data_IF_151745294619
#
_entry.id   IF_151745294619
#
_cell.length_a   1.000
_cell.length_b   1.000
_cell.length_c   1.000
_cell.angle_alpha   90.00
_cell.angle_beta   90.00
_cell.angle_gamma   90.00
#
_symmetry.space_group_name_H-M   'P 1'
#
loop_
_entity.id
_entity.type
_entity.pdbx_description
1 polymer ?
#
# COMPACT_ATOMS: atom_id res chain seq x y z
N UNK A 1 30.25 30.47 -18.94
CA UNK A 1 29.91 29.63 -17.88
C UNK A 1 30.69 29.45 -16.82
N UNK A 2 30.21 29.18 -16.15
CA UNK A 2 31.31 29.39 -14.71
C UNK A 2 30.81 27.59 -14.48
N UNK A 3 31.48 26.82 -15.08
CA UNK A 3 31.24 25.44 -14.52
C UNK A 3 31.30 25.26 -13.31
N UNK A 4 30.53 24.26 -11.99
CA UNK A 4 30.64 23.69 -10.75
C UNK A 4 32.09 23.32 -10.44
N UNK A 5 32.78 23.36 -9.93
CA UNK A 5 33.84 22.87 -9.52
C UNK A 5 33.80 21.30 -9.61
N UNK A 6 34.80 20.43 -10.08
CA UNK A 6 34.84 19.27 -10.25
C UNK A 6 35.61 18.45 -8.90
N UNK A 7 36.35 19.69 -7.87
CA UNK A 7 36.82 18.83 -6.58
C UNK A 7 35.75 18.65 -5.60
N UNK A 8 34.55 19.30 -6.02
CA UNK A 8 33.36 19.26 -4.96
C UNK A 8 32.04 18.29 -5.24
N UNK A 9 32.62 17.16 -6.65
CA UNK A 9 31.72 16.70 -7.12
C UNK A 9 31.66 15.12 -6.26
N UNK A 10 30.68 14.95 -4.78
CA UNK A 10 30.71 14.07 -4.81
C UNK A 10 30.47 12.54 -5.55
N UNK A 11 31.09 11.74 -5.43
CA UNK A 11 30.85 10.20 -6.63
C UNK A 11 30.14 9.10 -5.71
N UNK A 12 28.86 10.09 -5.18
CA UNK A 12 27.63 9.28 -4.51
C UNK A 12 26.97 8.08 -5.54
N UNK A 13 26.77 8.04 -6.54
CA UNK A 13 26.36 6.53 -7.61
C UNK A 13 27.28 5.28 -7.31
N UNK A 14 28.82 6.18 -7.67
CA UNK A 14 29.74 4.64 -7.02
C UNK A 14 29.64 4.36 -5.73
N UNK A 15 29.18 4.77 -5.09
CA UNK A 15 29.43 4.66 -3.27
C UNK A 15 28.03 3.98 -3.60
N UNK A 16 26.45 4.42 -4.01
CA UNK A 16 25.60 3.59 -4.18
C UNK A 16 25.77 2.12 -4.74
N UNK A 17 26.47 2.52 -6.08
CA UNK A 17 26.26 0.82 -6.89
C UNK A 17 27.22 0.06 -6.00
N UNK A 18 28.51 0.70 -5.26
CA UNK A 18 29.07 -0.68 -4.49
C UNK A 18 28.38 -0.77 -3.33
N UNK A 19 27.28 -0.28 -2.22
CA UNK A 19 26.33 -0.88 -1.67
C UNK A 19 25.45 -2.13 -2.03
N UNK A 20 25.04 -1.24 -3.25
CA UNK A 20 23.63 -2.06 -3.83
C UNK A 20 24.51 -3.88 -4.35
N UNK A 21 25.53 -3.90 -5.12
CA UNK A 21 26.10 -5.15 -5.51
C UNK A 21 27.12 -5.92 -4.20
N UNK A 22 27.59 -5.53 -2.91
CA UNK A 22 27.32 -5.65 -1.99
C UNK A 22 26.22 -6.48 -1.02
N UNK A 23 25.27 -5.58 -1.30
CA UNK A 23 24.26 -6.39 -0.77
C UNK A 23 23.77 -7.67 -1.72
N UNK A 24 23.67 -7.13 -2.90
CA UNK A 24 23.05 -8.58 -3.69
C UNK A 24 24.06 -9.84 -3.91
N UNK A 25 25.40 -9.58 -3.37
CA UNK A 25 26.25 -10.71 -3.49
C UNK A 25 26.10 -11.14 -2.02
N UNK A 26 26.23 -10.89 -1.21
CA UNK A 26 26.37 -11.29 0.34
C UNK A 26 24.94 -11.28 0.84
N UNK A 27 23.86 -11.09 0.49
CA UNK A 27 22.43 -11.04 1.26
C UNK A 27 21.95 -11.95 -0.24
N UNK A 28 22.30 -12.61 -1.29
CA UNK A 28 21.51 -12.97 -2.01
C UNK A 28 20.65 -13.82 -1.82
N UNK A 29 20.84 -14.98 -1.09
CA UNK A 29 19.78 -16.04 -0.29
C UNK A 29 18.73 -15.47 0.45
N UNK A 30 18.83 -13.92 1.01
CA UNK A 30 18.23 -13.29 1.62
C UNK A 30 16.64 -12.97 0.64
N UNK A 31 17.71 -12.20 0.04
CA UNK A 31 16.62 -11.36 -0.96
C UNK A 31 15.95 -12.80 -1.68
N UNK A 32 16.19 -14.12 -2.28
CA UNK A 32 15.75 -14.94 -2.93
C UNK A 32 14.56 -15.45 -1.76
N UNK A 33 14.43 -15.26 -0.82
CA UNK A 33 13.49 -15.73 0.07
C UNK A 33 12.36 -14.74 0.40
N UNK A 34 12.63 -13.79 -0.02
CA UNK A 34 12.08 -12.15 0.10
C UNK A 34 11.26 -12.15 -1.17
N UNK A 35 12.03 -12.66 -2.21
CA UNK A 35 11.42 -12.43 -3.82
C UNK A 35 10.00 -14.02 -3.59
N UNK A 36 10.51 -15.30 -2.88
CA UNK A 36 9.40 -16.44 -2.58
C UNK A 36 8.43 -15.79 -2.12
N UNK A 37 8.68 -15.33 -1.22
CA UNK A 37 7.45 -14.82 -0.38
C UNK A 37 6.61 -13.84 -0.80
N UNK A 38 7.14 -12.77 -1.40
CA UNK A 38 6.43 -11.85 -2.47
C UNK A 38 5.75 -12.52 -3.12
N UNK A 39 6.23 -13.57 -3.93
CA UNK A 39 5.97 -14.19 -5.06
C UNK A 39 4.77 -15.30 -4.90
N UNK A 40 4.46 -15.51 -3.65
CA UNK A 40 4.81 -16.58 -3.01
C UNK A 40 2.38 -15.94 -2.57
N UNK A 41 2.68 -15.31 -1.84
CA UNK A 41 1.27 -14.14 -1.91
C UNK A 41 0.49 -13.25 -2.64
N UNK A 42 1.83 -12.51 -3.80
CA UNK A 42 0.83 -12.62 -4.59
C UNK A 42 0.32 -13.28 -5.77
N UNK A 43 0.59 -14.85 -6.11
CA UNK A 43 0.17 -15.49 -7.00
C UNK A 43 -0.62 -16.51 -6.07
N UNK A 44 -0.90 -16.48 -4.52
CA UNK A 44 -2.04 -16.78 -4.15
C UNK A 44 -2.74 -16.17 -4.37
N UNK A 45 -3.30 -15.07 -4.14
CA UNK A 45 -4.43 -13.81 -4.10
C UNK A 45 -4.95 -13.74 -5.87
N UNK A 46 -3.59 -14.10 -6.57
CA UNK A 46 -3.85 -13.61 -8.30
C UNK A 46 -4.78 -14.76 -8.71
N UNK A 47 -4.33 -15.63 -8.56
CA UNK A 47 -4.83 -17.49 -8.75
C UNK A 47 -6.14 -17.46 -8.00
N UNK A 48 -6.66 -16.93 -6.63
CA UNK A 48 -7.95 -16.79 -6.32
C UNK A 48 -8.99 -15.72 -6.82
N UNK A 49 -7.97 -14.61 -7.28
CA UNK A 49 -8.91 -13.69 -8.00
C UNK A 49 -9.53 -14.05 -9.53
N UNK A 50 -8.80 -14.32 -10.49
CA UNK A 50 -9.05 -15.45 -11.46
C UNK A 50 -9.85 -16.58 -11.23
N UNK A 51 -9.55 -17.36 -10.24
CA UNK A 51 -10.19 -18.74 -10.13
C UNK A 51 -12.12 -18.36 -10.58
N UNK A 52 -12.21 -17.66 -9.29
CA UNK A 52 -13.61 -17.07 -8.92
C UNK A 52 -14.14 -16.72 -9.98
N UNK A 53 -15.29 -17.06 -10.35
CA UNK A 53 -16.40 -16.54 -11.64
C UNK A 53 -16.89 -15.08 -11.33
N UNK A 54 -16.51 -14.10 -12.31
CA UNK A 54 -16.80 -12.80 -12.52
C UNK A 54 -17.90 -12.20 -12.18
N UNK A 55 -19.03 -13.10 -11.79
CA UNK A 55 -20.43 -12.93 -11.55
C UNK A 55 -20.14 -12.92 -9.83
N UNK A 56 -19.53 -14.14 -9.16
CA UNK A 56 -18.86 -13.76 -7.65
C UNK A 56 -18.21 -12.93 -7.27
N UNK A 57 -17.11 -12.33 -8.33
CA UNK A 57 -16.90 -10.81 -7.98
C UNK A 57 -17.87 -9.68 -7.54
N UNK A 58 -18.60 -10.28 -8.62
CA UNK A 58 -19.33 -8.61 -8.39
C UNK A 58 -20.52 -8.92 -7.46
N UNK A 59 -21.40 -10.20 -7.06
CA UNK A 59 -22.23 -10.26 -5.69
C UNK A 59 -20.92 -9.97 -4.41
N UNK A 60 -19.93 -10.67 -4.14
CA UNK A 60 -19.24 -10.12 -2.77
C UNK A 60 -19.11 -8.25 -3.42
N UNK A 61 -18.51 -7.92 -4.45
CA UNK A 61 -17.90 -6.58 -4.08
C UNK A 61 -19.69 -5.68 -3.89
N UNK A 62 -20.61 -6.42 -4.42
CA UNK A 62 -22.13 -5.85 -4.09
C UNK A 62 -22.40 -5.71 -2.20
N UNK A 63 -22.16 -7.09 -2.28
CA UNK A 63 -22.23 -6.99 -0.57
C UNK A 63 -21.26 -6.21 0.31
N UNK A 64 -20.34 -6.34 0.19
CA UNK A 64 -19.07 -5.32 0.83
C UNK A 64 -19.82 -4.21 0.43
N UNK A 65 -19.89 -3.39 -0.75
CA UNK A 65 -20.50 -2.18 -0.66
C UNK A 65 -21.59 -1.81 -0.45
N UNK A 66 -22.64 -2.56 -0.23
CA UNK A 66 -23.97 -2.32 0.91
C UNK A 66 -23.52 -2.09 2.06
N UNK A 67 -22.80 -3.50 2.39
CA UNK A 67 -22.79 -3.69 4.35
C UNK A 67 -21.99 -2.12 4.60
N UNK A 68 -20.71 -1.84 3.62
CA UNK A 68 -19.70 -0.83 4.25
C UNK A 68 -20.38 0.47 4.42
N UNK A 69 -21.11 0.71 3.01
CA UNK A 69 -21.27 2.16 2.88
C UNK A 69 -23.31 2.60 3.45
N UNK A 70 -24.14 1.62 3.62
CA UNK A 70 -25.29 1.62 3.83
C UNK A 70 -26.42 2.04 3.12
N UNK A 71 -25.89 2.44 1.99
CA UNK A 71 -26.81 3.59 0.75
C UNK A 71 -27.16 2.58 -0.29
N UNK A 72 -28.49 2.51 -0.48
CA UNK A 72 -28.71 1.29 -1.36
C UNK A 72 -28.32 1.62 -3.12
N UNK A 73 -27.93 2.80 -3.53
CA UNK A 73 -27.49 3.03 -4.30
C UNK A 73 -25.79 2.58 -4.73
N UNK A 74 -24.80 2.26 -3.42
CA UNK A 74 -23.67 1.72 -3.67
C UNK A 74 -23.23 0.89 -4.14
N UNK A 75 -24.08 -0.38 -3.65
CA UNK A 75 -24.33 -1.78 -4.38
C UNK A 75 -23.67 -1.57 -6.11
N UNK A 76 -25.50 -1.35 -6.54
CA UNK A 76 -25.65 -1.20 -8.63
C UNK A 76 -24.53 -0.20 -9.00
N UNK A 77 -24.15 0.48 -8.13
CA UNK A 77 -22.50 2.10 -8.58
C UNK A 77 -21.52 0.96 -8.65
N UNK A 78 -21.48 0.11 -7.75
CA UNK A 78 -19.91 -1.01 -7.80
C UNK A 78 -19.94 -1.95 -8.54
N UNK A 79 -21.11 -2.22 -9.02
CA UNK A 79 -21.16 -2.97 -9.98
C UNK A 79 -21.16 -2.55 -10.84
N UNK A 80 -21.76 -1.67 -11.50
CA UNK A 80 -21.53 -0.79 -13.01
C UNK A 80 -20.44 -0.28 -13.21
N UNK A 81 -18.84 -0.59 -12.31
CA UNK A 81 -17.82 0.19 -12.76
C UNK A 81 -17.19 -1.52 -12.88
N UNK A 82 -17.04 -2.60 -12.52
CA UNK A 82 -16.56 -3.63 -12.86
C UNK A 82 -17.56 -3.98 -13.73
N UNK A 83 -18.54 -3.89 -14.22
CA UNK A 83 -19.34 -4.35 -15.66
C UNK A 83 -18.53 -3.76 -16.63
N UNK A 84 -18.30 -2.11 -16.18
CA UNK A 84 -17.93 -1.29 -17.47
C UNK A 84 -16.11 -1.60 -17.81
N UNK A 85 -15.22 -1.96 -16.94
CA UNK A 85 -14.32 -2.88 -16.85
C UNK A 85 -14.13 -4.02 -17.46
N UNK A 86 -14.78 -4.59 -16.98
CA UNK A 86 -15.61 -5.97 -18.11
C UNK A 86 -15.55 -6.35 -19.60
N UNK A 87 -17.26 -4.59 -19.81
CA UNK A 87 -16.99 -4.86 -21.76
C UNK A 87 -16.14 -4.08 -22.30
N UNK A 88 -15.28 -3.63 -21.28
CA UNK A 88 -13.90 -3.42 -21.93
C UNK A 88 -12.81 -4.51 -22.79
N UNK A 89 -12.89 -5.47 -22.21
CA UNK A 89 -12.46 -6.52 -21.83
C UNK A 89 -10.80 -6.96 -20.93
N UNK A 90 -10.82 -5.77 -20.28
CA UNK A 90 -9.86 -5.45 -18.89
C UNK A 90 -10.02 -6.05 -18.32
N UNK A 91 -10.97 -7.33 -17.95
CA UNK A 91 -11.13 -8.06 -16.54
C UNK A 91 -10.44 -8.63 -15.77
N UNK A 92 -9.39 -9.45 -16.72
CA UNK A 92 -8.52 -10.27 -16.07
C UNK A 92 -7.25 -9.62 -15.44
N UNK A 93 -6.92 -8.50 -16.32
CA UNK A 93 -5.74 -7.01 -16.18
C UNK A 93 -6.51 -6.61 -14.77
N UNK A 94 -7.69 -6.14 -14.60
CA UNK A 94 -8.45 -5.33 -13.55
C UNK A 94 -8.12 -6.46 -12.25
N UNK A 95 -8.14 -7.74 -12.21
CA UNK A 95 -7.70 -9.14 -11.10
C UNK A 95 -6.40 -8.97 -10.68
N UNK A 96 -5.65 -8.91 -12.01
CA UNK A 96 -4.04 -8.83 -11.89
C UNK A 96 -4.10 -7.60 -11.12
N UNK A 97 -4.00 -6.17 -11.46
CA UNK A 97 -3.97 -5.22 -10.82
C UNK A 97 -4.44 -5.32 -8.94
N UNK A 98 -5.70 -5.38 -9.09
CA UNK A 98 -6.08 -5.44 -7.64
C UNK A 98 -5.38 -6.98 -6.93
N UNK A 99 -4.93 -7.79 -7.46
CA UNK A 99 -3.96 -8.97 -6.49
C UNK A 99 -2.70 -7.96 -6.38
N UNK A 100 -1.80 -7.12 -6.92
CA UNK A 100 -0.72 -6.80 -6.45
C UNK A 100 -1.42 -5.52 -5.40
N UNK A 101 -2.49 -4.88 -5.62
CA UNK A 101 -3.04 -3.60 -4.66
C UNK A 101 -2.99 -4.90 -3.33
N UNK A 102 -3.91 -5.56 -3.60
CA UNK A 102 -4.00 -6.69 -1.97
C UNK A 102 -2.75 -7.32 -1.17
N UNK A 103 -1.71 -7.63 -2.14
CA UNK A 103 -0.35 -7.94 -1.58
C UNK A 103 0.48 -7.01 -0.84
N UNK A 104 0.55 -6.05 -1.95
CA UNK A 104 1.26 -4.59 -1.39
C UNK A 104 0.18 -4.17 0.23
N UNK A 105 -0.55 -4.32 -0.17
CA UNK A 105 -1.46 -3.18 1.45
C UNK A 105 -0.94 -4.45 2.33
N UNK A 106 -1.41 -5.91 2.69
CA UNK A 106 -1.17 -6.67 3.29
C UNK A 106 -0.02 -6.64 3.90
N UNK A 107 0.92 -6.53 3.07
CA UNK A 107 2.58 -7.08 3.54
C UNK A 107 2.65 -5.29 4.30
N UNK A 108 2.14 -4.22 3.36
CA UNK A 108 2.65 -2.90 4.27
C UNK A 108 1.99 -2.91 5.82
N UNK A 109 1.04 -3.36 6.09
CA UNK A 109 0.03 -3.55 7.08
C UNK A 109 0.45 -4.59 8.47
N UNK A 110 1.25 -5.61 7.60
CA UNK A 110 2.13 -6.68 8.54
C UNK A 110 3.50 -5.83 8.71
N UNK A 111 3.82 -4.71 8.08
CA UNK A 111 5.52 -4.16 9.02
C UNK A 111 4.75 -2.90 9.17
N UNK A 112 4.19 -2.43 8.45
CA UNK A 112 3.84 -0.72 9.16
C UNK A 112 3.34 -0.56 10.64
N UNK A 113 1.91 -1.46 10.90
CA UNK A 113 1.71 -1.39 11.91
C UNK A 113 2.78 -2.19 13.03
N UNK A 114 3.13 -2.93 13.39
CA UNK A 114 4.46 -3.55 14.12
C UNK A 114 5.02 -2.33 14.39
N UNK A 115 5.51 -1.77 13.64
CA UNK A 115 6.99 -0.67 13.39
C UNK A 115 5.93 0.65 13.99
N UNK A 116 4.75 1.34 13.49
CA UNK A 116 4.21 2.05 14.07
C UNK A 116 3.89 1.96 15.45
N UNK A 117 3.42 0.83 16.27
CA UNK A 117 3.64 0.28 17.69
C UNK A 117 5.16 0.66 18.44
N UNK A 118 5.93 0.38 17.85
CA UNK A 118 7.53 0.18 18.44
C UNK A 118 7.60 1.68 18.26
N UNK A 119 7.54 2.47 16.77
CA UNK A 119 7.70 3.91 17.48
C UNK A 119 6.95 4.51 18.02
N UNK A 120 5.68 3.95 18.90
CA UNK A 120 4.64 4.86 19.60
C UNK A 120 4.87 4.43 20.95
N UNK A 121 5.86 3.73 21.24
CA UNK A 121 6.45 2.83 22.56
C UNK A 121 7.57 3.65 22.92
N UNK A 122 8.37 3.97 22.47
CA UNK A 122 9.98 4.50 22.19
C UNK A 122 10.52 5.88 21.27
N UNK A 123 10.85 6.73 21.74
CA UNK A 123 11.24 7.90 21.42
C UNK A 123 12.30 8.18 20.54
N UNK A 124 13.03 7.17 21.14
CA UNK A 124 14.38 6.78 20.14
C UNK A 124 14.40 5.60 19.18
N UNK A 125 13.37 4.95 19.01
CA UNK A 125 13.34 4.57 17.75
C UNK A 125 12.12 5.56 16.86
N UNK A 126 11.06 6.53 17.60
CA UNK A 126 10.60 7.43 16.65
C UNK A 126 11.64 8.82 16.45
N UNK A 127 12.33 8.96 17.07
CA UNK A 127 13.46 10.04 16.48
C UNK A 127 14.36 9.39 15.10
N UNK A 128 14.43 8.49 15.00
CA UNK A 128 15.23 7.38 14.16
C UNK A 128 14.49 7.38 12.98
N UNK A 129 13.67 7.13 13.15
CA UNK A 129 12.42 6.74 11.86
C UNK A 129 11.93 7.81 11.34
N UNK A 130 11.41 8.83 12.02
CA UNK A 130 10.54 10.05 11.77
C UNK A 130 11.55 10.63 10.24
N UNK A 131 12.95 10.87 10.57
CA UNK A 131 13.25 11.12 9.04
C UNK A 131 13.73 10.83 7.93
N UNK A 132 13.99 9.28 8.18
CA UNK A 132 13.43 7.87 7.00
C UNK A 132 12.55 7.82 6.56
N UNK A 133 11.33 7.84 7.05
CA UNK A 133 10.13 7.65 6.26
C UNK A 133 9.40 9.59 5.96
N UNK A 134 10.53 10.81 6.63
CA UNK A 134 10.06 11.91 5.99
C UNK A 134 10.60 11.66 4.27
N UNK A 135 12.02 11.17 4.08
CA UNK A 135 12.78 10.94 3.42
C UNK A 135 11.98 9.80 2.46
N UNK A 136 11.42 8.90 2.43
CA UNK A 136 10.60 8.00 1.61
C UNK A 136 9.23 8.89 1.18
N UNK A 137 8.39 9.47 1.82
CA UNK A 137 7.18 10.39 1.51
C UNK A 137 7.69 11.42 0.60
N UNK A 138 9.10 11.64 0.46
CA UNK A 138 9.48 13.33 -0.34
C UNK A 138 10.02 12.65 -1.98
N UNK A 139 10.12 11.46 -1.58
CA UNK A 139 11.26 10.74 -3.06
C UNK A 139 10.48 10.72 -3.89
N UNK A 140 10.35 10.67 -5.36
CA UNK A 140 9.84 10.26 -6.70
C UNK A 140 9.69 9.06 -6.56
N UNK A 141 7.90 8.47 -6.78
CA UNK A 141 7.84 7.01 -6.61
C UNK A 141 8.84 6.13 -7.84
N UNK A 142 9.13 6.73 -8.94
CA UNK A 142 10.09 6.16 -9.85
C UNK A 142 11.39 5.77 -9.03
N UNK A 143 11.82 6.84 -8.50
CA UNK A 143 13.36 5.97 -7.45
C UNK A 143 13.12 4.36 -6.63
N UNK A 144 12.12 4.48 -6.16
CA UNK A 144 12.01 3.08 -6.19
C UNK A 144 12.16 1.89 -6.63
N UNK A 145 11.95 2.17 -7.93
CA UNK A 145 11.81 1.03 -9.12
C UNK A 145 13.09 0.54 -9.21
N UNK A 146 14.00 1.78 -8.72
CA UNK A 146 15.43 1.49 -9.58
C UNK A 146 15.91 0.30 -8.20
N UNK A 147 16.27 0.25 -6.95
CA UNK A 147 16.49 -0.95 -5.88
C UNK A 147 15.67 -2.35 -5.92
N UNK A 148 14.30 -1.88 -6.28
CA UNK A 148 13.47 -3.13 -6.68
C UNK A 148 13.84 -3.90 -8.11
N UNK A 149 14.49 -3.46 -9.25
CA UNK A 149 14.73 -3.76 -10.64
C UNK A 149 16.13 -4.75 -9.92
N UNK A 150 17.25 -3.83 -9.57
CA UNK A 150 18.56 -4.25 -8.94
C UNK A 150 18.14 -5.64 -7.76
N UNK A 151 17.29 -5.89 -7.15
CA UNK A 151 17.51 -6.53 -6.45
C UNK A 151 16.36 -8.39 -6.83
N UNK A 152 15.62 -7.89 -7.98
CA UNK A 152 14.51 -9.00 -8.18
C UNK A 152 14.40 -9.17 -9.55
N UNK A 153 15.16 -8.03 -10.21
CA UNK A 153 14.97 -7.78 -11.27
C UNK A 153 13.51 -7.61 -12.20
N UNK A 154 13.11 -7.85 -13.72
CA UNK A 154 11.68 -7.29 -14.02
C UNK A 154 10.61 -8.39 -13.32
N UNK A 155 9.61 -7.43 -13.31
CA UNK A 155 8.23 -8.52 -13.49
C UNK A 155 7.67 -8.14 -11.66
N UNK A 156 6.71 -9.06 -11.69
CA UNK A 156 5.61 -9.08 -10.74
C UNK A 156 6.58 -9.24 -9.25
N UNK A 157 7.16 -9.62 -8.81
CA UNK A 157 8.49 -9.54 -7.65
C UNK A 157 8.40 -8.00 -7.17
N UNK A 158 9.33 -7.34 -7.97
CA UNK A 158 10.68 -5.90 -8.01
C UNK A 158 8.69 -4.73 -7.59
N UNK A 159 7.62 -5.06 -8.45
CA UNK A 159 6.38 -4.47 -8.71
C UNK A 159 5.81 -4.04 -7.45
N UNK A 160 5.78 -5.33 -7.06
CA UNK A 160 5.39 -5.68 -5.27
C UNK A 160 6.00 -4.94 -3.98
N UNK A 161 7.39 -5.32 -4.22
CA UNK A 161 8.29 -4.96 -3.67
C UNK A 161 8.55 -3.18 -3.63
N UNK A 162 8.59 -2.96 -4.95
CA UNK A 162 8.60 -0.88 -4.43
C UNK A 162 7.19 -0.41 -4.51
N UNK A 163 5.66 -1.31 -4.27
CA UNK A 163 4.62 -0.57 -3.56
C UNK A 163 4.55 -1.06 -2.37
N UNK A 164 5.11 -1.78 -1.68
CA UNK A 164 5.69 -2.18 -0.16
C UNK A 164 6.13 -0.44 0.13
N UNK A 165 7.30 -0.57 0.16
CA UNK A 165 8.38 0.55 0.43
C UNK A 165 7.57 2.04 0.65
N UNK A 166 7.18 2.24 -1.24
CA UNK A 166 6.15 3.38 -1.32
C UNK A 166 5.31 3.62 -0.54
N UNK A 167 4.04 2.21 -0.29
CA UNK A 167 3.12 2.85 0.19
C UNK A 167 3.07 2.56 1.89
N UNK A 168 3.61 2.00 2.66
CA UNK A 168 3.95 2.11 3.90
C UNK A 168 4.40 2.91 5.00
N UNK A 169 4.59 3.74 4.66
CA UNK A 169 4.63 5.22 5.56
C UNK A 169 3.72 5.72 6.35
N UNK A 170 2.87 5.96 5.62
CA UNK A 170 1.08 6.28 6.20
C UNK A 170 0.64 5.20 7.36
N UNK A 171 0.48 4.27 7.13
CA UNK A 171 0.30 3.48 8.13
C UNK A 171 1.14 3.43 9.48
N UNK A 172 2.62 3.32 9.20
CA UNK A 172 3.34 3.52 10.06
C UNK A 172 2.81 5.09 10.84
N UNK A 173 3.25 5.88 10.47
CA UNK A 173 2.94 7.47 11.06
C UNK A 173 1.85 7.28 12.02
N UNK A 174 0.12 7.33 11.09
CA UNK A 174 -0.95 7.35 11.98
C UNK A 174 -1.09 6.23 12.74
N UNK A 175 -0.35 5.08 13.13
CA UNK A 175 -0.26 3.99 13.96
C UNK A 175 0.52 4.82 15.01
N UNK A 176 1.55 5.14 14.61
CA UNK A 176 2.47 6.25 15.87
C UNK A 176 1.81 6.90 16.60
N UNK A 177 0.88 8.06 15.90
CA UNK A 177 0.04 9.42 15.81
C UNK A 177 -0.97 8.56 16.63
N UNK A 178 -1.68 7.67 16.16
CA UNK A 178 -2.99 7.11 17.26
C UNK A 178 -3.01 6.67 18.28
N UNK A 179 -1.53 5.95 18.31
CA UNK A 179 -1.19 5.19 20.04
C UNK A 179 -0.64 6.38 20.91
N UNK A 180 -0.15 7.72 20.00
CA UNK A 180 0.34 8.51 21.57
C UNK A 180 -0.62 9.87 21.50
N UNK A 181 -1.82 9.73 20.44
CA UNK A 181 -3.13 10.67 20.36
C UNK A 181 -4.03 10.19 21.49
N UNK A 182 -3.79 9.11 22.61
CA UNK A 182 -4.62 8.65 23.54
C UNK A 182 -4.56 9.82 24.52
N UNK A 183 -5.42 10.11 25.01
CA UNK A 183 -5.68 10.58 26.10
C UNK A 183 -4.59 10.80 27.14
N UNK A 184 -4.14 10.43 27.86
CA UNK A 184 -3.24 10.44 28.79
C UNK A 184 -3.97 10.22 30.35
N UNK A 185 -5.24 10.63 30.83
CA UNK A 185 -6.15 10.37 32.18
C UNK A 185 -6.41 8.69 31.92
N UNK A 186 -7.13 8.40 30.51
CA UNK A 186 -7.45 7.02 30.13
C UNK A 186 -6.16 5.91 30.66
N UNK A 187 -4.63 6.64 30.57
CA UNK A 187 -4.05 5.44 30.42
C UNK A 187 -3.54 5.39 31.80
N UNK A 188 -3.53 6.27 32.52
CA UNK A 188 -3.12 6.78 33.87
C UNK A 188 -4.38 5.82 34.89
N UNK A 189 -5.99 6.30 34.45
CA UNK A 189 -6.64 5.27 35.03
C UNK A 189 -6.38 3.58 34.53
N UNK A 190 -5.99 3.23 33.66
CA UNK A 190 -5.87 1.97 33.70
C UNK A 190 -4.60 1.77 34.37
N UNK A 191 -3.57 2.34 34.73
CA UNK A 191 -2.52 2.05 35.63
C UNK A 191 -2.91 1.88 36.73
N UNK A 192 -4.23 3.15 37.46
CA UNK A 192 -4.65 2.94 38.77
C UNK A 192 -4.85 1.51 39.35
N UNK A 193 -5.99 1.38 38.08
CA UNK A 193 -6.56 -0.16 38.14
C UNK A 193 -5.41 -1.35 38.14
N UNK A 194 -4.33 -1.33 38.13
CA UNK A 194 -3.32 -2.27 37.88
C UNK A 194 -3.08 -2.90 36.41
N UNK A 195 -3.16 -2.26 35.82
CA UNK A 195 -3.06 -2.91 34.03
C UNK A 195 -1.53 -2.90 34.21
N UNK A 196 -1.35 -4.04 33.44
CA UNK A 196 0.01 -4.02 32.76
C UNK A 196 0.27 -3.36 31.57
N UNK A 197 1.73 -3.02 31.15
CA UNK A 197 2.16 -2.32 29.83
C UNK A 197 1.35 -2.75 28.93
N UNK A 198 1.59 -3.97 28.98
CA UNK A 198 0.77 -5.05 27.31
C UNK A 198 -1.25 -4.72 27.42
N UNK A 199 -1.50 -4.81 28.30
CA UNK A 199 -2.82 -4.83 29.12
C UNK A 199 -3.33 -3.38 28.17
N UNK A 200 -2.83 -2.59 28.79
CA UNK A 200 -2.69 -0.64 27.91
C UNK A 200 -2.63 -0.76 26.96
N UNK A 201 -1.80 -1.33 25.66
CA UNK A 201 -1.49 -1.20 24.59
C UNK A 201 -2.80 -1.93 24.08
N UNK A 202 -3.03 -3.46 24.51
CA UNK A 202 -3.73 -3.70 23.70
C UNK A 202 -5.47 -3.96 24.07
N UNK A 203 -5.87 -3.45 25.04
CA UNK A 203 -7.17 -3.15 25.43
C UNK A 203 -7.78 -1.73 26.11
N UNK A 204 -6.78 -0.72 25.89
CA UNK A 204 -7.15 0.58 25.61
C UNK A 204 -6.22 1.31 24.66
N UNK A 205 -5.08 1.43 24.25
CA UNK A 205 -4.29 2.01 22.91
C UNK A 205 -4.70 1.62 22.09
N UNK A 206 -4.49 0.25 21.41
CA UNK A 206 -5.21 -0.05 20.16
C UNK A 206 -6.38 0.51 19.89
N UNK A 207 -7.29 0.16 20.85
CA UNK A 207 -8.79 0.43 20.30
C UNK A 207 -9.29 1.58 20.06
N UNK A 208 -9.02 2.67 21.17
CA UNK A 208 -8.81 4.20 20.66
C UNK A 208 -7.99 4.45 19.90
N UNK A 209 -6.66 4.20 19.17
CA UNK A 209 -5.93 4.84 18.35
C UNK A 209 -6.79 3.98 16.74
N UNK A 210 -7.43 2.81 17.23
CA UNK A 210 -8.05 2.09 15.37
C UNK A 210 -8.42 3.20 14.56
N UNK A 211 -9.23 4.46 14.97
CA UNK A 211 -9.60 5.43 13.93
C UNK A 211 -8.45 5.55 13.14
N UNK A 212 -7.71 6.43 13.59
CA UNK A 212 -6.22 6.74 13.13
C UNK A 212 -5.42 5.89 12.30
N UNK A 213 -5.45 4.28 12.97
CA UNK A 213 -4.76 3.47 12.25
C UNK A 213 -5.52 3.04 10.82
N UNK A 214 -7.16 3.02 11.11
CA UNK A 214 -7.52 2.87 9.57
C UNK A 214 -7.25 4.53 8.34
N UNK A 215 -7.44 5.48 8.91
CA UNK A 215 -7.22 6.09 8.27
C UNK A 215 -5.76 6.09 7.41
N UNK A 216 -4.51 5.40 8.54
CA UNK A 216 -3.40 4.96 7.22
C UNK A 216 -3.25 3.77 6.50
N UNK A 217 -4.41 2.45 7.00
CA UNK A 217 -4.51 1.91 5.63
C UNK A 217 -5.17 2.37 4.69
N UNK A 218 -6.40 2.96 4.63
CA UNK A 218 -6.85 3.92 3.63
C UNK A 218 -5.62 4.69 2.73
N UNK A 219 -4.85 5.21 3.60
CA UNK A 219 -3.43 6.49 2.97
C UNK A 219 -2.91 5.42 2.15
N UNK A 220 -2.64 4.18 2.64
CA UNK A 220 -1.31 3.43 2.01
C UNK A 220 -2.49 2.49 0.94
N UNK A 221 -3.21 2.25 0.63
CA UNK A 221 -4.16 1.64 -0.28
C UNK A 221 -4.06 2.27 -1.68
N UNK A 222 -4.35 3.89 -1.24
CA UNK A 222 -4.36 4.51 -2.09
C UNK A 222 -2.82 5.06 -2.45
N UNK A 223 -1.64 4.62 -1.68
CA UNK A 223 -0.18 4.96 -2.06
C UNK A 223 -0.16 3.75 -3.14
N UNK A 224 -0.72 2.59 -2.65
CA UNK A 224 -0.17 1.39 -3.40
C UNK A 224 -1.26 1.58 -4.83
N UNK A 225 -1.79 2.23 -4.46
CA UNK A 225 -3.19 2.17 -5.96
C UNK A 225 -2.07 2.93 -7.12
N UNK A 226 -1.73 4.17 -7.05
CA UNK A 226 -1.10 5.14 -7.47
C UNK A 226 0.56 4.15 -8.04
N UNK A 227 1.21 3.52 -7.03
CA UNK A 227 2.71 3.12 -7.34
C UNK A 227 2.35 1.72 -8.38
N UNK A 228 0.73 1.03 -8.61
CA UNK A 228 1.00 -0.04 -9.11
C UNK A 228 1.10 0.54 -10.33
N UNK A 229 0.51 1.65 -11.02
CA UNK A 229 0.52 1.91 -12.91
C UNK A 229 2.11 2.14 -12.61
N UNK A 230 2.84 2.78 -11.96
CA UNK A 230 4.46 3.05 -12.34
C UNK A 230 5.19 1.93 -12.25
N UNK A 231 4.47 0.57 -11.51
CA UNK A 231 5.37 -0.34 -11.51
C UNK A 231 4.85 -1.38 -12.65
N UNK A 232 3.83 -0.75 -13.87
CA UNK A 232 3.98 -1.37 -15.18
C UNK A 232 5.06 -1.59 -15.85
N UNK A 233 5.82 -0.51 -15.64
CA UNK A 233 7.03 0.51 -16.29
C UNK A 233 8.41 -0.87 -15.85
N UNK A 234 7.86 -1.76 -15.03
CA UNK A 234 9.34 -2.49 -14.62
C UNK A 234 8.69 -3.83 -14.97
N UNK A 235 7.73 -4.46 -15.93
CA UNK A 235 6.96 -5.63 -16.33
C UNK A 235 6.48 -5.97 -15.62
N UNK A 236 5.27 -5.61 -14.69
CA UNK A 236 4.07 -5.69 -13.75
C UNK A 236 3.10 -5.96 -14.46
N UNK A 237 2.37 -7.01 -15.09
CA UNK A 237 1.22 -7.01 -15.64
C UNK A 237 0.21 -6.52 -15.14
N UNK A 238 -0.92 -6.21 -15.92
CA UNK A 238 -2.04 -5.43 -15.52
C UNK A 238 -2.71 -4.33 -16.11
N UNK A 239 -3.85 -3.70 -15.76
CA UNK A 239 -3.81 -2.24 -16.23
C UNK A 239 -3.03 -0.98 -16.70
N UNK A 240 -1.90 -1.02 -15.26
CA UNK A 240 -1.26 0.10 -16.14
C UNK A 240 0.14 -0.33 -17.01
N UNK A 241 -0.08 -1.91 -17.33
CA UNK A 241 0.93 -2.39 -18.82
C UNK A 241 0.05 -1.51 -19.66
N UNK A 242 -1.35 -1.80 -19.91
CA UNK A 242 -1.94 -1.41 -21.03
C UNK A 242 -1.88 0.00 -21.43
N UNK A 243 -1.99 1.10 -20.46
CA UNK A 243 -1.90 2.43 -20.45
C UNK A 243 -0.26 2.83 -21.00
N UNK A 244 0.78 1.23 -20.69
CA UNK A 244 1.80 2.34 -20.52
C UNK A 244 2.28 1.72 -22.56
N UNK A 245 1.69 0.52 -22.97
CA UNK A 245 1.42 0.23 -24.25
C UNK A 245 0.64 1.51 -25.31
N UNK A 246 -0.29 1.73 -24.87
CA UNK A 246 -1.30 2.70 -24.71
C UNK A 246 -0.23 4.35 -25.55
N UNK A 247 0.35 4.36 -24.73
CA UNK A 247 1.68 5.63 -24.51
C UNK A 247 2.51 5.25 -25.87
N UNK A 248 3.21 4.47 -25.63
CA UNK A 248 3.87 4.16 -26.68
C UNK A 248 3.61 3.91 -28.15
N UNK A 249 2.11 3.57 -28.38
CA UNK A 249 1.71 3.61 -29.49
C UNK A 249 1.08 4.50 -29.80
N UNK A 250 0.85 5.33 -29.03
CA UNK A 250 -0.32 7.08 -29.24
C UNK A 250 -1.47 6.17 -29.55
N UNK A 251 -2.01 5.04 -29.00
CA UNK A 251 -3.36 4.26 -28.76
C UNK A 251 -4.09 5.31 -27.85
N UNK A 252 -4.75 6.25 -28.41
CA UNK A 252 -5.62 7.37 -27.67
C UNK A 252 -6.45 6.52 -26.89
N UNK A 253 -7.66 5.94 -27.71
CA UNK A 253 -8.94 5.15 -27.00
C UNK A 253 -8.31 3.95 -26.12
N UNK A 254 -7.20 3.56 -26.44
CA UNK A 254 -6.89 2.34 -25.35
C UNK A 254 -6.65 2.55 -24.07
N UNK A 255 -5.90 4.10 -24.11
CA UNK A 255 -4.90 4.38 -22.55
C UNK A 255 -6.18 4.94 -22.39
N UNK A 256 -7.28 5.82 -23.08
CA UNK A 256 -8.35 5.99 -21.99
C UNK A 256 -9.31 5.07 -21.67
N UNK A 257 -9.71 4.10 -21.87
CA UNK A 257 -9.98 2.72 -21.84
C UNK A 257 -9.63 2.01 -20.41
N UNK A 258 -8.38 2.05 -20.75
CA UNK A 258 -7.02 1.55 -19.70
C UNK A 258 -6.69 2.17 -18.13
N UNK A 259 -7.05 3.99 -18.65
CA UNK A 259 -6.73 4.95 -17.28
C UNK A 259 -8.08 4.93 -16.72
N UNK A 260 -9.49 4.73 -17.45
CA UNK A 260 -10.86 4.85 -17.10
C UNK A 260 -10.60 3.54 -15.79
N UNK A 261 -10.80 2.92 -16.40
CA UNK A 261 -10.66 1.25 -15.88
C UNK A 261 -10.28 1.28 -14.30
N UNK A 262 -8.81 1.74 -14.40
CA UNK A 262 -7.59 2.12 -12.89
C UNK A 262 -8.10 3.23 -11.54
N UNK A 263 -9.67 4.21 -12.65
CA UNK A 263 -9.99 5.17 -11.80
C UNK A 263 -11.05 4.04 -11.11
N UNK A 264 -11.66 4.00 -12.46
CA UNK A 264 -13.03 2.84 -11.11
C UNK A 264 -12.58 2.29 -10.39
N UNK A 265 -11.93 1.25 -9.91
CA UNK A 265 -10.82 0.37 -9.85
C UNK A 265 -10.79 1.28 -8.27
N UNK A 266 -10.19 2.60 -8.55
CA UNK A 266 -9.42 3.53 -7.54
C UNK A 266 -10.52 3.39 -6.98
N UNK A 267 -11.62 4.14 -7.69
CA UNK A 267 -13.13 4.55 -6.68
C UNK A 267 -13.25 3.15 -5.42
N UNK A 268 -14.14 2.51 -6.19
CA UNK A 268 -14.20 1.16 -5.64
C UNK A 268 -13.50 0.49 -4.50
N UNK A 269 -12.38 0.73 -4.66
CA UNK A 269 -11.75 0.04 -3.47
C UNK A 269 -11.36 1.35 -2.43
N UNK A 270 -11.26 2.76 -2.78
CA UNK A 270 -11.11 3.81 -1.93
C UNK A 270 -12.58 3.64 -1.35
N UNK A 271 -13.70 3.71 -1.54
CA UNK A 271 -15.48 4.16 -1.43
C UNK A 271 -15.63 2.63 0.04
N UNK A 272 -14.81 1.43 -0.44
CA UNK A 272 -15.06 -0.01 0.49
C UNK A 272 -13.89 0.41 1.38
N UNK A 273 -13.08 0.91 1.59
CA UNK A 273 -12.28 1.14 2.57
C UNK A 273 -12.45 1.71 4.07
N UNK A 274 -12.50 3.42 3.00
CA UNK A 274 -12.93 4.61 3.71
C UNK A 274 -14.69 4.54 4.98
N UNK A 275 -15.45 3.37 4.21
CA UNK A 275 -16.68 3.01 4.58
C UNK A 275 -16.21 2.21 5.78
N UNK A 276 -14.89 1.09 5.63
CA UNK A 276 -15.01 0.75 6.89
C UNK A 276 -14.12 1.12 8.39
N UNK A 277 -13.44 2.20 7.47
CA UNK A 277 -12.91 3.03 8.60
C UNK A 277 -13.76 4.24 9.36
N UNK A 278 -14.59 4.75 8.62
CA UNK A 278 -16.02 5.82 9.30
C UNK A 278 -17.19 4.88 9.75
N UNK A 279 -16.90 3.64 9.95
CA UNK A 279 -17.83 3.09 10.51
C UNK A 279 -17.21 3.05 12.29
N UNK A 280 -16.22 2.44 12.35
CA UNK A 280 -15.94 2.63 14.36
C UNK A 280 -15.79 3.84 14.40
N UNK A 281 -15.60 5.33 14.07
CA UNK A 281 -15.29 6.24 14.51
C UNK A 281 -17.18 6.62 15.30
N UNK A 282 -17.97 6.12 14.51
CA UNK A 282 -19.23 6.19 15.12
C UNK A 282 -19.61 5.36 16.42
N UNK A 283 -18.91 4.49 16.50
CA UNK A 283 -19.16 3.39 17.58
C UNK A 283 -18.81 3.49 19.12
N UNK A 284 -17.84 4.84 19.43
CA UNK A 284 -17.49 5.46 20.61
C UNK A 284 -18.25 6.23 20.95
N UNK A 285 -19.18 5.69 22.07
CA UNK A 285 -20.60 6.62 22.61
C UNK A 285 -19.49 7.78 23.38
N UNK A 286 -19.48 9.33 23.14
CA UNK A 286 -19.49 9.87 23.87
C UNK A 286 -18.70 11.53 23.16
N UNK A 287 -19.66 11.96 22.56
CA UNK A 287 -19.14 13.61 22.61
C UNK A 287 -20.53 14.13 22.81
#
# INVERSE_FOLDING_TARGET
>A
MMEFPEYLRIPLAGWIDAVVSWIVVNLGAVLDVIGDVLLGVLVGIEKVLLWIPWFVILIVVAFLAWYAIRKWWAAPLMIAFLLIIGSFGYWDLAMMTLAIIIAAVILSLAIGIPTGILMARSDGIANVLRPVLDAMQTMPSFVYLIPALMFFGLGKVPAVFATIIYAVPPVIRLTNVGIRGVPQSVVEAAQAFGATSRQILFEVQLPLAFPSIMVGVNQTTMMALAMVVIASMIGARGLGMEVLLAINRIEVGRGFEAGLSIVLLAILIDRITHAFASRQQHTQPGK
#
